data_IF_610899711506
#
_entry.id   IF_610899711506
#
_cell.length_a   1.000
_cell.length_b   1.000
_cell.length_c   1.000
_cell.angle_alpha   90.00
_cell.angle_beta   90.00
_cell.angle_gamma   90.00
#
_symmetry.space_group_name_H-M   'P 1'
#
loop_
_entity.id
_entity.type
_entity.pdbx_description
1 polymer ?
#
# COMPACT_ATOMS: atom_id res chain seq x y z
N UNK A 1 -27.89 -28.67 -7.02
CA UNK A 1 -26.75 -27.52 -6.95
C UNK A 1 -25.82 -28.28 -6.46
N UNK A 2 -24.78 -27.92 -6.57
CA UNK A 2 -22.96 -28.82 -5.49
C UNK A 2 -22.97 -27.38 -4.74
N UNK A 3 -23.21 -28.21 -3.25
CA UNK A 3 -22.76 -27.48 -2.42
C UNK A 3 -21.27 -27.11 -1.97
N UNK A 4 -21.01 -28.20 -2.88
CA UNK A 4 -19.20 -28.06 -1.98
C UNK A 4 -18.26 -26.73 -2.95
N UNK A 5 -19.25 -26.55 -4.12
CA UNK A 5 -18.43 -25.14 -4.55
C UNK A 5 -18.87 -24.08 -3.82
N UNK A 6 -20.33 -23.78 -4.00
CA UNK A 6 -20.67 -22.83 -2.72
C UNK A 6 -19.86 -22.44 -1.99
N UNK A 7 -19.60 -23.58 -0.77
CA UNK A 7 -19.01 -23.09 0.18
C UNK A 7 -17.31 -23.19 0.15
N UNK A 8 -16.55 -23.47 -0.91
CA UNK A 8 -15.15 -23.38 -1.45
C UNK A 8 -15.21 -21.12 -1.53
N UNK A 9 -16.42 -20.93 -2.32
CA UNK A 9 -15.78 -19.82 -3.10
C UNK A 9 -16.65 -18.83 -1.58
N UNK A 10 -17.34 -19.09 -0.56
CA UNK A 10 -17.51 -18.61 0.37
C UNK A 10 -16.68 -18.51 1.28
N UNK A 11 -15.68 -19.78 1.41
CA UNK A 11 -14.63 -19.63 2.29
C UNK A 11 -13.30 -18.96 1.45
N UNK A 12 -13.02 -18.65 0.46
CA UNK A 12 -11.95 -18.23 -0.39
C UNK A 12 -12.35 -16.41 -0.16
N UNK A 13 -13.92 -15.76 0.05
CA UNK A 13 -14.12 -14.54 0.52
C UNK A 13 -13.77 -14.24 1.41
N UNK A 14 -14.58 -15.43 2.87
CA UNK A 14 -13.89 -15.33 4.43
C UNK A 14 -12.56 -15.20 4.36
N UNK A 15 -11.73 -15.90 3.87
CA UNK A 15 -10.24 -15.48 4.23
C UNK A 15 -9.76 -14.01 3.24
N UNK A 16 -9.89 -14.07 2.35
CA UNK A 16 -10.02 -12.15 1.75
C UNK A 16 -10.46 -10.81 2.89
N UNK A 17 -12.09 -11.14 3.17
CA UNK A 17 -12.32 -10.46 4.42
C UNK A 17 -10.99 -10.55 5.45
N UNK A 18 -10.72 -11.55 6.10
CA UNK A 18 -9.85 -11.65 7.19
C UNK A 18 -8.84 -10.79 6.68
N UNK A 19 -7.70 -11.24 5.62
CA UNK A 19 -6.57 -10.47 5.28
C UNK A 19 -6.88 -9.09 4.82
N UNK A 20 -8.33 -8.30 4.21
CA UNK A 20 -8.43 -7.06 5.14
C UNK A 20 -8.49 -6.55 6.35
N UNK A 21 -9.24 -7.51 6.78
CA UNK A 21 -8.87 -6.86 8.89
C UNK A 21 -8.02 -6.97 8.98
N UNK A 22 -6.65 -7.70 8.82
CA UNK A 22 -5.50 -7.65 9.37
C UNK A 22 -4.29 -7.10 8.70
N UNK A 23 -4.90 -6.14 7.48
CA UNK A 23 -4.35 -5.05 6.89
C UNK A 23 -4.32 -4.09 7.43
N UNK A 24 -5.87 -3.59 7.57
CA UNK A 24 -6.49 -2.35 8.32
C UNK A 24 -5.73 -2.59 9.57
N UNK A 25 -6.13 -3.52 10.89
CA UNK A 25 -4.96 -3.26 12.20
C UNK A 25 -3.55 -2.63 11.90
N UNK A 26 -2.73 -3.69 11.01
CA UNK A 26 -1.70 -2.81 10.72
C UNK A 26 -1.51 -1.67 10.28
N UNK A 27 -2.18 -1.02 8.92
CA UNK A 27 -2.46 0.24 8.57
C UNK A 27 -2.59 1.15 9.92
N UNK A 28 -3.49 1.28 11.20
CA UNK A 28 -4.16 1.26 12.28
C UNK A 28 -2.43 1.67 13.36
N UNK A 29 -1.79 0.63 13.55
CA UNK A 29 -0.91 0.23 14.20
C UNK A 29 0.15 1.37 13.84
N UNK A 30 0.84 1.47 12.04
CA UNK A 30 2.11 2.10 11.53
C UNK A 30 1.24 3.82 11.73
N UNK A 31 0.01 3.74 11.56
CA UNK A 31 -0.19 5.43 12.02
C UNK A 31 -0.47 5.92 13.11
N UNK A 32 -0.35 5.02 14.11
CA UNK A 32 0.14 5.07 15.99
C UNK A 32 1.40 5.83 16.32
N UNK A 33 2.19 4.82 15.38
CA UNK A 33 3.74 4.65 15.30
C UNK A 33 4.52 5.98 14.59
N UNK A 34 3.71 6.04 13.67
CA UNK A 34 4.01 7.36 12.94
C UNK A 34 3.48 8.56 13.79
N UNK A 35 2.53 8.87 14.21
CA UNK A 35 2.11 9.76 14.88
C UNK A 35 3.20 10.22 16.15
N UNK A 36 2.97 9.34 17.30
CA UNK A 36 3.85 9.13 17.98
C UNK A 36 5.81 9.68 17.29
N UNK A 37 6.15 9.34 16.01
CA UNK A 37 7.46 9.65 15.87
C UNK A 37 7.44 11.29 15.46
N UNK A 38 5.96 11.97 14.72
CA UNK A 38 5.61 13.18 14.27
C UNK A 38 5.76 13.83 15.77
N UNK A 39 5.17 13.65 16.81
CA UNK A 39 5.53 14.44 17.67
C UNK A 39 6.59 14.31 18.21
N UNK A 40 7.48 13.24 18.10
CA UNK A 40 8.75 13.26 18.92
C UNK A 40 9.69 14.22 18.08
N UNK A 41 9.53 14.27 16.33
CA UNK A 41 10.22 15.09 15.57
C UNK A 41 9.83 16.44 15.93
N UNK A 42 8.60 16.58 15.97
CA UNK A 42 8.14 18.20 15.98
C UNK A 42 8.72 18.52 17.19
N UNK A 43 8.93 18.08 18.49
CA UNK A 43 9.40 18.37 19.86
C UNK A 43 10.65 18.89 19.83
N UNK A 44 11.80 17.75 19.12
CA UNK A 44 12.86 17.88 18.81
C UNK A 44 13.58 19.62 17.62
N UNK A 45 12.51 19.68 16.78
CA UNK A 45 12.73 20.30 15.93
C UNK A 45 12.06 22.28 16.47
N UNK A 46 11.33 22.12 17.33
CA UNK A 46 10.99 23.33 18.24
C UNK A 46 11.99 23.71 18.84
N UNK A 47 12.88 22.88 19.54
CA UNK A 47 13.80 23.14 20.46
C UNK A 47 14.82 23.67 19.43
N UNK A 48 15.20 23.63 18.57
CA UNK A 48 16.07 24.52 17.36
C UNK A 48 15.31 25.62 16.97
N UNK A 49 13.91 26.15 17.16
CA UNK A 49 13.59 26.78 16.26
C UNK A 49 13.23 26.54 15.29
N UNK A 50 12.64 25.34 14.74
CA UNK A 50 11.87 25.10 13.06
C UNK A 50 10.79 24.35 13.65
N UNK A 51 9.81 24.83 12.63
CA UNK A 51 8.64 24.38 13.13
C UNK A 51 8.41 23.21 12.08
N UNK A 52 8.19 22.42 12.52
CA UNK A 52 7.43 20.66 11.28
C UNK A 52 6.02 20.86 11.45
N UNK A 53 5.85 21.73 9.97
CA UNK A 53 4.13 21.90 10.00
C UNK A 53 3.62 21.97 8.69
N UNK A 54 2.78 21.67 7.82
CA UNK A 54 2.47 21.79 6.76
C UNK A 54 2.98 23.18 5.80
N UNK A 55 2.97 24.11 6.85
CA UNK A 55 3.20 25.27 6.14
C UNK A 55 4.99 25.62 6.00
N UNK A 56 5.74 24.93 6.97
CA UNK A 56 6.96 25.00 6.60
C UNK A 56 7.55 23.85 5.30
N UNK A 57 6.58 23.09 4.57
CA UNK A 57 6.74 22.79 3.48
C UNK A 57 7.50 23.30 2.16
N UNK A 58 8.89 23.32 1.59
CA UNK A 58 8.76 24.24 0.38
C UNK A 58 7.76 24.67 -0.70
N UNK A 59 7.20 25.17 -1.02
CA UNK A 59 5.97 25.77 -1.87
C UNK A 59 6.75 26.26 -3.45
N UNK A 60 7.83 26.24 -3.05
CA UNK A 60 8.57 26.43 -4.55
C UNK A 60 8.13 25.38 -5.80
N UNK A 61 7.82 25.56 -6.83
CA UNK A 61 7.94 24.40 -7.97
C UNK A 61 9.24 23.48 -7.78
N UNK A 62 8.91 22.48 -7.58
CA UNK A 62 10.47 21.60 -7.71
C UNK A 62 10.85 21.35 -6.10
N UNK A 63 10.68 21.92 -5.33
CA UNK A 63 11.26 21.81 -4.05
C UNK A 63 11.17 20.91 -3.18
N UNK A 64 9.78 19.97 -3.73
CA UNK A 64 9.97 18.79 -3.00
C UNK A 64 9.67 18.12 -4.12
N UNK A 65 9.81 16.41 -4.20
CA UNK A 65 9.64 15.75 -5.25
C UNK A 65 9.18 14.22 -5.01
N UNK A 66 8.43 13.75 -5.77
CA UNK A 66 7.27 12.50 -4.62
C UNK A 66 9.01 11.65 -4.97
N UNK A 67 8.94 11.42 -3.72
CA UNK A 67 10.10 9.79 -3.34
C UNK A 67 9.87 8.70 -4.16
N UNK A 68 8.05 8.48 -4.02
CA UNK A 68 6.91 6.82 -4.16
C UNK A 68 6.00 7.75 -5.00
N UNK A 69 5.78 6.59 -5.73
CA UNK A 69 4.52 6.28 -6.88
C UNK A 69 4.08 5.07 -6.58
N UNK A 70 2.44 5.00 -7.28
CA UNK A 70 1.50 3.87 -7.09
C UNK A 70 0.99 3.50 -7.99
N UNK A 71 1.90 2.31 -8.30
CA UNK A 71 1.41 1.85 -10.00
C UNK A 71 0.47 0.58 -9.77
N UNK A 72 -0.25 0.66 -10.54
CA UNK A 72 -1.31 -0.58 -10.63
C UNK A 72 -0.68 -1.50 -12.24
N UNK A 73 -0.39 -2.48 -11.77
CA UNK A 73 0.33 -3.55 -12.62
C UNK A 73 -0.98 -4.43 -13.45
N UNK A 74 -1.52 -5.09 -14.28
CA UNK A 74 -2.05 -5.87 -14.73
C UNK A 74 -1.59 -7.05 -14.26
N UNK A 75 -1.68 -7.53 -13.78
CA UNK A 75 -1.42 -9.38 -14.01
C UNK A 75 -0.93 -10.10 -14.83
N UNK A 76 -0.32 -10.17 -16.16
CA UNK A 76 -0.56 -10.72 -17.35
C UNK A 76 -1.12 -12.20 -16.91
N UNK A 77 -2.14 -12.54 -17.40
CA UNK A 77 -2.55 -14.22 -17.88
C UNK A 77 -1.41 -14.86 -18.75
N UNK A 78 -0.48 -15.50 -17.97
CA UNK A 78 0.26 -16.28 -18.52
C UNK A 78 -0.37 -16.81 -19.26
N UNK A 79 -0.15 -16.20 -21.14
CA UNK A 79 -0.81 -17.65 -22.44
C UNK A 79 0.51 -17.74 -22.58
N UNK A 80 1.41 -18.40 -21.49
CA UNK A 80 2.83 -19.25 -22.46
C UNK A 80 2.41 -20.50 -22.67
N UNK A 81 2.40 -20.80 -23.59
CA UNK A 81 2.00 -21.98 -25.01
C UNK A 81 2.73 -23.46 -24.27
N UNK A 82 1.52 -23.92 -24.19
CA UNK A 82 1.54 -25.45 -25.35
C UNK A 82 0.29 -25.85 -25.26
N UNK A 83 0.54 -26.66 -26.49
CA UNK A 83 -1.00 -26.47 -27.50
C UNK A 83 -1.30 -28.12 -27.13
N UNK A 84 -1.89 -28.74 -26.10
CA UNK A 84 -2.23 -29.62 -25.70
C UNK A 84 -3.20 -30.37 -25.53
N UNK A 85 -3.92 -31.11 -26.56
CA UNK A 85 -5.60 -31.46 -26.58
C UNK A 85 -6.04 -32.26 -25.71
N UNK A 86 -6.96 -31.68 -24.67
CA UNK A 86 -7.67 -32.73 -23.61
C UNK A 86 -8.35 -31.57 -22.47
N UNK A 87 -9.28 -31.68 -22.24
CA UNK A 87 -10.84 -30.87 -21.28
C UNK A 87 -10.72 -29.59 -21.15
N UNK A 88 -11.58 -29.19 -22.08
CA UNK A 88 -12.08 -28.13 -21.35
C UNK A 88 -12.75 -27.92 -20.06
N UNK A 89 -11.61 -27.77 -18.94
CA UNK A 89 -12.03 -26.83 -17.66
C UNK A 89 -11.99 -25.52 -17.92
N UNK A 90 -13.65 -25.23 -17.80
CA UNK A 90 -13.79 -23.85 -17.66
C UNK A 90 -13.02 -22.99 -16.39
N UNK A 91 -11.97 -22.34 -16.20
CA UNK A 91 -11.45 -21.39 -15.48
C UNK A 91 -12.16 -19.69 -15.40
N UNK A 92 -12.96 -20.52 -13.87
CA UNK A 92 -14.07 -18.99 -14.02
C UNK A 92 -13.16 -18.22 -12.73
N UNK A 93 -11.82 -18.44 -13.27
CA UNK A 93 -10.79 -17.73 -12.18
C UNK A 93 -9.80 -16.63 -13.26
N UNK A 94 -10.69 -16.18 -14.42
CA UNK A 94 -10.02 -14.59 -14.83
C UNK A 94 -10.49 -13.64 -14.17
N UNK A 95 -10.20 -13.72 -13.13
CA UNK A 95 -10.06 -12.31 -12.03
C UNK A 95 -9.28 -10.86 -12.55
N UNK A 96 -9.63 -10.07 -12.64
CA UNK A 96 -8.34 -8.93 -13.42
C UNK A 96 -8.33 -8.66 -12.04
N UNK A 97 -6.98 -9.22 -11.42
CA UNK A 97 -6.25 -9.41 -10.36
C UNK A 97 -5.38 -8.34 -11.04
N UNK A 98 -5.40 -6.62 -10.60
CA UNK A 98 -4.57 -5.58 -10.93
C UNK A 98 -3.89 -6.05 -9.30
N UNK A 99 -2.57 -5.69 -9.63
CA UNK A 99 -1.55 -5.80 -8.16
C UNK A 99 -1.45 -3.94 -7.89
N UNK A 100 -1.42 -3.23 -6.90
CA UNK A 100 -1.19 -2.33 -6.51
C UNK A 100 0.74 -2.68 -6.12
N UNK A 101 1.54 -1.74 -6.76
CA UNK A 101 2.38 -1.63 -6.00
C UNK A 101 3.21 0.11 -5.42
N UNK A 102 3.90 0.30 -4.33
CA UNK A 102 5.08 1.42 -4.18
C UNK A 102 5.96 0.98 -5.32
N UNK A 103 6.46 2.08 -6.00
CA UNK A 103 7.64 1.65 -6.81
C UNK A 103 8.48 3.10 -6.27
N UNK A 104 9.74 3.15 -6.48
CA UNK A 104 10.26 4.18 -6.50
C UNK A 104 10.36 5.71 -7.30
N UNK A 105 9.88 6.76 -7.22
CA UNK A 105 9.48 7.57 -8.36
C UNK A 105 11.15 8.68 -8.37
N UNK A 106 11.57 8.44 -7.84
CA UNK A 106 12.55 9.62 -7.58
C UNK A 106 13.91 9.56 -8.87
N UNK A 107 14.23 9.93 -9.67
CA UNK A 107 15.68 10.40 -10.22
C UNK A 107 16.70 10.66 -8.90
N UNK A 108 16.07 10.97 -7.82
CA UNK A 108 16.78 11.35 -6.52
C UNK A 108 17.25 10.20 -5.65
N UNK A 109 18.34 9.19 -6.50
CA UNK A 109 19.03 8.24 -6.07
C UNK A 109 20.33 9.11 -5.63
N UNK A 110 19.81 9.50 -4.33
CA UNK A 110 21.22 10.19 -3.46
C UNK A 110 21.00 11.49 -2.40
N UNK A 111 19.53 11.83 -3.08
CA UNK A 111 19.29 13.19 -1.86
C UNK A 111 18.40 12.64 -0.80
N UNK A 112 18.60 12.89 0.32
CA UNK A 112 17.74 12.61 1.63
C UNK A 112 17.19 13.48 1.77
N UNK A 113 15.66 13.24 1.78
CA UNK A 113 14.50 13.65 1.79
C UNK A 113 14.18 14.66 2.95
N UNK A 114 15.14 14.04 4.01
CA UNK A 114 14.94 14.82 5.39
C UNK A 114 15.35 16.45 5.32
N UNK A 115 16.14 16.26 4.70
CA UNK A 115 17.21 17.59 3.98
C UNK A 115 16.33 18.76 3.18
N UNK A 116 15.24 18.17 2.61
CA UNK A 116 14.08 19.27 2.32
C UNK A 116 13.04 20.04 3.15
N UNK A 117 13.17 19.51 4.38
CA UNK A 117 12.65 20.08 5.83
C UNK A 117 14.10 21.14 7.13
N UNK A 118 14.90 20.68 7.00
CA UNK A 118 16.12 20.79 7.97
C UNK A 118 17.10 20.71 7.12
N UNK A 119 18.35 21.58 7.18
CA UNK A 119 19.80 21.56 6.40
C UNK A 119 20.23 20.98 7.66
N UNK A 120 19.90 20.66 8.21
CA UNK A 120 20.62 19.03 9.42
C UNK A 120 19.30 18.53 10.21
N UNK A 121 18.86 17.83 8.99
CA UNK A 121 17.89 16.61 9.80
C UNK A 121 18.09 15.67 10.86
N UNK A 122 17.41 16.11 11.81
CA UNK A 122 17.92 15.21 12.87
C UNK A 122 17.24 13.38 12.91
N UNK A 123 17.52 12.84 13.94
CA UNK A 123 17.32 11.47 13.46
C UNK A 123 16.00 10.74 13.68
N UNK A 124 15.11 11.46 14.53
CA UNK A 124 13.60 11.54 14.84
C UNK A 124 12.92 12.04 13.90
N UNK A 125 13.85 12.91 13.07
CA UNK A 125 13.01 13.34 11.72
C UNK A 125 13.30 12.57 10.49
N UNK A 126 14.03 11.57 10.69
CA UNK A 126 14.25 10.73 9.82
C UNK A 126 13.52 9.22 10.27
N UNK A 127 13.57 8.97 11.56
CA UNK A 127 12.30 7.40 11.65
C UNK A 127 10.98 8.41 11.67
N UNK A 128 10.89 9.66 11.86
CA UNK A 128 9.22 9.77 11.34
C UNK A 128 9.31 9.98 9.73
N UNK A 129 9.75 9.77 8.87
CA UNK A 129 9.91 9.71 7.66
C UNK A 129 9.65 8.39 7.16
N UNK A 130 10.64 7.83 7.96
CA UNK A 130 10.17 6.12 7.78
C UNK A 130 9.32 5.58 7.96
N UNK A 131 8.00 5.97 9.57
CA UNK A 131 6.99 5.69 9.60
C UNK A 131 6.13 5.87 8.59
N UNK A 132 6.48 7.29 8.42
CA UNK A 132 5.30 7.60 7.35
C UNK A 132 5.15 7.15 6.21
N UNK A 133 6.64 6.40 5.32
CA UNK A 133 6.96 5.53 4.11
C UNK A 133 6.14 4.32 4.63
N UNK A 134 6.15 3.89 5.50
CA UNK A 134 5.74 2.40 6.44
C UNK A 134 3.95 2.57 6.19
N UNK A 135 3.34 3.76 6.84
CA UNK A 135 2.03 4.05 6.51
C UNK A 135 1.75 4.37 4.90
N UNK A 136 2.41 4.57 4.21
CA UNK A 136 1.79 4.64 2.83
C UNK A 136 1.71 2.70 2.00
N UNK A 137 3.05 2.67 2.32
CA UNK A 137 2.74 1.13 2.41
C UNK A 137 1.99 0.25 2.60
N UNK A 138 1.32 -0.14 3.91
CA UNK A 138 0.21 -0.41 4.64
C UNK A 138 -1.10 0.19 3.87
N UNK A 139 -1.24 1.00 3.38
CA UNK A 139 -2.38 1.73 2.72
C UNK A 139 -2.11 0.76 1.33
N UNK A 140 -1.64 0.65 0.53
CA UNK A 140 -1.38 0.18 -0.67
C UNK A 140 -1.85 -1.56 -0.18
N UNK A 141 -1.32 -1.90 0.64
CA UNK A 141 -1.67 -3.17 1.00
C UNK A 141 -3.41 -3.34 1.52
N UNK A 142 -3.46 -2.66 2.10
CA UNK A 142 -5.24 -2.42 2.02
C UNK A 142 -5.88 -2.08 1.06
N UNK A 143 -5.66 -1.04 0.33
CA UNK A 143 -6.36 -1.33 -1.24
C UNK A 143 -6.46 -2.09 -2.06
N UNK A 144 -4.95 -3.50 -2.18
CA UNK A 144 -4.78 -4.45 -2.49
C UNK A 144 -6.09 -5.74 -2.13
N UNK A 145 -5.55 -6.17 -0.59
CA UNK A 145 -6.64 -6.82 0.18
C UNK A 145 -8.35 -6.34 -0.26
N UNK A 146 -9.06 -5.37 -0.24
CA UNK A 146 -10.07 -4.38 -0.72
C UNK A 146 -10.04 -4.72 -1.85
N UNK A 147 -9.98 -4.67 -2.91
CA UNK A 147 -9.80 -5.34 -4.29
C UNK A 147 -10.22 -6.78 -4.42
N UNK A 148 -9.04 -7.81 -3.56
CA UNK A 148 -9.26 -8.69 -3.39
C UNK A 148 -10.70 -9.46 -3.15
N UNK A 149 -10.62 -8.87 -1.86
CA UNK A 149 -11.82 -9.18 -0.87
C UNK A 149 -13.10 -8.57 -1.64
N UNK A 150 -13.09 -7.42 -1.96
CA UNK A 150 -14.63 -7.21 -3.33
C UNK A 150 -14.76 -8.21 -4.45
N UNK A 151 -13.70 -8.72 -4.67
CA UNK A 151 -13.61 -9.44 -6.21
C UNK A 151 -13.86 -10.78 -5.53
N UNK A 152 -13.17 -11.45 -4.40
CA UNK A 152 -13.88 -12.95 -4.05
C UNK A 152 -15.36 -12.75 -3.40
N UNK A 153 -16.11 -11.69 -3.06
CA UNK A 153 -17.52 -11.37 -2.76
C UNK A 153 -18.47 -11.46 -3.67
N UNK A 154 -17.95 -10.85 -5.17
CA UNK A 154 -18.75 -11.18 -6.20
C UNK A 154 -19.14 -12.43 -7.63
N UNK A 155 -17.63 -13.10 -6.72
CA UNK A 155 -17.79 -14.36 -7.30
C UNK A 155 -18.90 -15.85 -5.95
N UNK A 156 -19.40 -15.06 -5.17
CA UNK A 156 -20.17 -15.96 -4.31
C UNK A 156 -21.71 -15.72 -4.77
N UNK A 157 -22.21 -16.75 -4.56
CA UNK A 157 -23.60 -16.86 -5.34
C UNK A 157 -24.23 -16.36 -4.34
N UNK A 158 -25.01 -14.77 -4.64
CA UNK A 158 -26.02 -14.51 -3.61
C UNK A 158 -27.83 -15.20 -4.00
N UNK A 159 -27.96 -16.61 -3.29
CA UNK A 159 -29.30 -16.78 -3.69
C UNK A 159 -30.32 -16.58 -3.04
#
# INVERSE_FOLDING_TARGET
>A
MNPSLSDSKFEKAMSKLQLLEDSRTILHRMLQHAHFSFSNAQRQMDRTGLLLAWEAVPTAAGAVKPQYCIVREMKDGGNGGDAGVGAAAISDDNVDCAVWKLVNCGDSAGEDPAKWFAVAPSEALRECQQHFRGVVNACVKVIQAQEEAITAAATVPVT
#
